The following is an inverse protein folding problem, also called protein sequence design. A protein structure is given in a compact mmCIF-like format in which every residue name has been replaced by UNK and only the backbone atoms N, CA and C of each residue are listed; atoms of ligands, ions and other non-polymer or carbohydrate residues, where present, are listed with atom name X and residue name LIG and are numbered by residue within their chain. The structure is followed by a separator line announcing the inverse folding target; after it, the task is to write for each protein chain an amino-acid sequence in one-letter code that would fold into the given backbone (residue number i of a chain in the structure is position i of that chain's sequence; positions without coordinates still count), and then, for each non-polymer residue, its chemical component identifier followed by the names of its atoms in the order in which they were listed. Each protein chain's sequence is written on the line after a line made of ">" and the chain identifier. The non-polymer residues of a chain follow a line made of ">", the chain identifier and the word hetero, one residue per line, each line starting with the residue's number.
data_IF_005651832320
#
_entry.id   IF_005651832320
#
_cell.length_a   1.000
_cell.length_b   1.000
_cell.length_c   1.000
_cell.angle_alpha   90.00
_cell.angle_beta   90.00
_cell.angle_gamma   90.00
#
_symmetry.space_group_name_H-M   'P 1'
#
loop_
_entity.id
_entity.type
_entity.pdbx_description
1 polymer ?
#
# COMPACT_ATOMS: atom_id res chain seq x y z
N UNK A 1 -3.88 -2.51 1.43
CA UNK A 1 -3.85 -3.81 -0.07
C UNK A 1 -3.44 -5.07 0.70
N UNK A 2 -2.33 -4.44 1.66
CA UNK A 2 -1.59 -5.58 2.43
C UNK A 2 -1.89 -6.57 3.01
N UNK A 3 -3.29 -7.04 2.50
CA UNK A 3 -4.04 -8.50 3.46
C UNK A 3 -4.36 -9.37 2.23
N UNK A 4 -4.62 -8.45 1.11
CA UNK A 4 -4.78 -9.45 -0.56
C UNK A 4 -3.91 -10.24 -1.20
N UNK A 5 -4.24 -11.65 -1.40
CA UNK A 5 -2.74 -11.78 -2.34
C UNK A 5 -3.03 -10.83 -4.10
N UNK A 6 -1.65 -11.18 -4.59
CA UNK A 6 -1.00 -10.15 -5.39
C UNK A 6 -2.12 -9.94 -6.61
N UNK A 7 -2.78 -11.43 -7.04
CA UNK A 7 -3.71 -11.62 -8.10
C UNK A 7 -5.06 -10.67 -7.40
N UNK A 8 -5.42 -10.90 -6.44
CA UNK A 8 -6.47 -9.83 -5.80
C UNK A 8 -6.33 -8.40 -5.90
N UNK A 9 -5.16 -8.10 -5.95
CA UNK A 9 -4.18 -6.84 -5.77
C UNK A 9 -4.40 -6.39 -7.47
N UNK A 10 -4.19 -7.07 -8.24
CA UNK A 10 -4.50 -6.79 -9.97
C UNK A 10 -5.82 -6.82 -9.96
N UNK A 11 -7.16 -7.60 -9.58
CA UNK A 11 -8.44 -7.19 -10.01
C UNK A 11 -8.93 -6.14 -9.39
N UNK A 12 -8.49 -6.13 -7.97
CA UNK A 12 -8.74 -4.49 -7.53
C UNK A 12 -8.76 -3.54 -7.83
N UNK A 13 -7.47 -3.09 -8.74
CA UNK A 13 -7.15 -2.17 -8.97
C UNK A 13 -7.66 -1.68 -10.46
N UNK A 14 -7.88 -3.16 -11.37
CA UNK A 14 -8.34 -3.08 -12.70
C UNK A 14 -9.83 -2.74 -12.37
N UNK A 15 -10.97 -3.04 -11.39
CA UNK A 15 -12.27 -2.90 -10.93
C UNK A 15 -12.19 -1.43 -10.54
N UNK A 16 -11.21 -1.03 -9.48
CA UNK A 16 -11.54 0.42 -9.20
C UNK A 16 -11.13 1.14 -9.78
N UNK A 17 -10.17 0.91 -10.89
CA UNK A 17 -9.87 1.84 -12.53
C UNK A 17 -11.17 2.15 -13.51
N UNK A 18 -12.53 1.05 -13.88
CA UNK A 18 -13.50 0.88 -14.22
C UNK A 18 -14.56 1.85 -13.66
N UNK A 19 -14.47 1.54 -12.29
CA UNK A 19 -15.84 2.71 -11.79
C UNK A 19 -15.19 4.06 -11.74
N UNK A 20 -14.21 4.45 -11.63
CA UNK A 20 -13.22 5.80 -11.11
C UNK A 20 -13.27 6.71 -12.48
N UNK A 21 -14.17 8.07 -12.34
CA UNK A 21 -14.43 9.12 -13.23
C UNK A 21 -13.00 10.00 -13.14
N UNK A 22 -12.27 10.03 -12.59
CA UNK A 22 -11.19 11.03 -12.23
C UNK A 22 -9.81 10.65 -12.24
N UNK A 23 -9.67 9.87 -11.19
CA UNK A 23 -8.38 9.53 -10.93
C UNK A 23 -8.50 8.22 -9.93
N UNK A 24 -7.90 7.15 -9.74
CA UNK A 24 -7.55 6.42 -8.47
C UNK A 24 -6.53 6.77 -7.55
N UNK A 25 -6.73 6.44 -6.34
CA UNK A 25 -5.52 7.00 -5.27
C UNK A 25 -5.50 5.87 -4.62
N UNK A 26 -4.92 5.00 -4.18
CA UNK A 26 -4.20 3.88 -3.19
C UNK A 26 -3.06 4.27 -2.17
N UNK A 27 -3.30 4.33 -0.65
CA UNK A 27 -3.02 4.46 -0.14
C UNK A 27 -2.02 2.99 0.59
N UNK A 28 -0.77 2.97 0.82
CA UNK A 28 -0.63 1.45 1.85
C UNK A 28 0.61 1.97 2.12
N UNK A 29 0.76 1.15 3.65
CA UNK A 29 2.33 1.11 3.99
C UNK A 29 3.04 0.80 3.98
N UNK A 30 4.21 1.39 3.75
CA UNK A 30 5.29 1.12 3.01
C UNK A 30 6.01 0.04 4.37
N UNK A 31 6.99 -1.09 3.34
CA UNK A 31 7.75 -2.27 3.95
C UNK A 31 8.81 -0.98 4.08
N UNK A 32 9.52 -0.96 5.82
CA UNK A 32 10.60 -0.29 6.12
C UNK A 32 11.10 -0.70 7.46
N UNK A 33 12.55 -1.18 7.30
CA UNK A 33 12.77 -1.52 8.45
C UNK A 33 13.06 -0.56 9.71
N UNK A 34 12.89 0.50 9.59
CA UNK A 34 13.44 1.80 10.27
C UNK A 34 11.64 1.83 11.12
N UNK A 35 10.74 1.33 10.14
CA UNK A 35 9.24 1.17 10.62
C UNK A 35 8.78 0.85 11.59
N UNK A 36 9.82 -0.71 11.09
CA UNK A 36 9.50 -1.31 12.02
C UNK A 36 9.93 -1.63 13.62
N UNK A 37 11.44 -0.56 13.49
CA UNK A 37 12.24 -0.41 14.27
C UNK A 37 11.50 0.46 15.18
N UNK A 38 11.15 1.38 14.69
CA UNK A 38 10.32 2.98 15.22
C UNK A 38 8.96 2.41 16.41
N UNK A 39 8.04 1.75 15.22
CA UNK A 39 7.00 0.76 15.66
C UNK A 39 7.40 -0.11 17.70
N UNK A 40 8.46 -0.77 16.97
CA UNK A 40 8.94 -1.44 17.65
C UNK A 40 9.25 -0.90 19.62
N UNK A 41 10.46 0.17 19.42
CA UNK A 41 10.45 1.15 19.89
C UNK A 41 9.38 1.67 20.84
N UNK A 42 8.77 2.47 20.19
CA UNK A 42 7.96 3.54 20.26
C UNK A 42 6.10 2.06 21.16
N UNK A 43 6.20 1.31 20.97
CA UNK A 43 5.44 0.38 21.27
C UNK A 43 5.93 -0.10 22.50
N UNK A 44 7.48 -0.58 23.08
CA UNK A 44 7.60 -0.61 24.37
C UNK A 44 7.78 0.73 25.19
N UNK A 45 7.91 1.84 24.78
CA UNK A 45 7.96 3.33 25.66
C UNK A 45 6.42 3.89 25.67
N UNK A 46 5.38 3.07 25.16
CA UNK A 46 3.87 3.55 25.41
C UNK A 46 3.28 2.75 25.79
N UNK A 47 4.11 1.02 26.98
CA UNK A 47 3.28 0.23 27.21
C UNK A 47 2.24 -0.27 26.71
N UNK A 48 2.35 -1.11 25.51
CA UNK A 48 1.16 -1.76 24.43
C UNK A 48 1.62 -2.94 24.88
N UNK A 49 0.32 -3.97 24.71
CA UNK A 49 0.74 -5.47 25.27
C UNK A 49 1.01 -6.13 24.21
N UNK A 50 1.53 -7.06 24.63
CA UNK A 50 2.22 -8.00 23.54
C UNK A 50 1.48 -8.27 22.22
N UNK A 51 -0.16 -8.38 22.16
CA UNK A 51 -1.09 -8.35 21.06
C UNK A 51 -1.07 -7.36 20.23
N UNK A 52 -0.84 -6.05 20.71
CA UNK A 52 -1.27 -4.47 19.79
C UNK A 52 0.82 -4.49 19.16
N UNK A 53 1.42 -4.96 19.66
CA UNK A 53 2.64 -5.24 19.56
C UNK A 53 2.79 -5.72 17.85
N UNK A 54 2.61 -6.98 18.17
CA UNK A 54 2.87 -7.77 17.68
C UNK A 54 1.68 -7.90 16.19
N UNK A 55 0.39 -7.21 16.09
CA UNK A 55 -0.07 -6.82 14.87
C UNK A 55 0.17 -5.77 14.53
N UNK A 56 1.11 -4.19 14.97
CA UNK A 56 1.82 -3.70 14.70
C UNK A 56 2.91 -3.73 13.81
N UNK A 57 3.74 -5.10 14.40
CA UNK A 57 5.13 -5.39 13.51
C UNK A 57 4.40 -6.57 12.37
N UNK A 58 2.98 -6.72 12.05
CA UNK A 58 3.18 -8.04 11.14
C UNK A 58 2.21 -7.18 10.39
N UNK A 59 1.60 -5.67 10.49
CA UNK A 59 1.17 -4.80 9.92
C UNK A 59 2.20 -3.96 8.76
N UNK A 60 3.34 -3.58 9.37
CA UNK A 60 4.34 -3.56 8.73
C UNK A 60 5.11 -3.85 7.85
N UNK A 61 5.50 -5.22 8.00
CA UNK A 61 6.26 -6.45 7.28
C UNK A 61 5.16 -6.60 5.99
N UNK A 62 4.07 -6.45 6.07
CA UNK A 62 2.94 -7.18 5.42
C UNK A 62 2.74 -5.48 3.92
N UNK A 63 3.35 -4.97 4.47
CA UNK A 63 3.71 -3.70 3.34
C UNK A 63 4.26 -3.57 2.26
N UNK A 64 3.88 -2.76 1.21
CA UNK A 64 4.65 -3.00 0.26
C UNK A 64 6.01 -1.77 -0.02
N UNK A 65 6.83 -2.29 -0.93
CA UNK A 65 7.63 -1.56 -1.32
C UNK A 65 7.26 -0.84 -2.98
N UNK A 66 7.71 0.67 -3.23
CA UNK A 66 7.45 0.83 -3.87
C UNK A 66 7.71 -0.12 -5.39
N UNK A 67 8.96 -0.83 -5.61
CA UNK A 67 8.76 -1.64 -6.35
C UNK A 67 7.59 -2.74 -6.58
N UNK A 68 7.39 -3.40 -5.66
CA UNK A 68 6.76 -4.10 -5.66
C UNK A 68 5.34 -3.62 -6.37
N UNK A 69 4.77 -2.63 -5.32
CA UNK A 69 3.25 -2.10 -5.91
C UNK A 69 3.68 -2.08 -7.08
N UNK A 70 4.45 -0.50 -7.55
CA UNK A 70 4.55 -0.78 -8.75
C UNK A 70 4.32 -1.62 -10.05
N UNK A 71 4.96 -2.84 -9.48
CA UNK A 71 4.85 -4.27 -10.68
C UNK A 71 3.90 -4.59 -10.35
N UNK A 72 2.95 -4.85 -9.57
CA UNK A 72 1.20 -5.01 -9.34
C UNK A 72 0.37 -4.51 -10.21
N UNK A 73 0.57 -2.79 -10.18
CA UNK A 73 -0.05 -1.89 -11.02
C UNK A 73 0.60 -2.11 -12.08
N UNK A 74 1.46 -2.40 -12.51
CA UNK A 74 1.70 -3.17 -13.97
C UNK A 74 1.22 -3.91 -14.68
N UNK A 75 1.45 -4.98 -13.94
CA UNK A 75 0.63 -6.25 -14.27
C UNK A 75 -0.98 -6.21 -14.50
N UNK A 76 -1.45 -5.02 -14.06
CA UNK A 76 -2.65 -4.87 -14.02
C UNK A 76 -2.99 -4.03 -15.06
N UNK A 77 -1.99 -3.72 -16.02
CA UNK A 77 -1.84 -2.76 -17.20
C UNK A 77 -2.06 -1.27 -16.91
N UNK A 78 -1.82 -1.00 -15.95
CA UNK A 78 -1.93 0.57 -15.44
C UNK A 78 -0.51 1.23 -15.12
N UNK A 79 -0.42 2.70 -15.69
CA UNK A 79 0.37 3.90 -15.89
C UNK A 79 0.00 4.46 -14.49
N UNK A 80 0.31 3.95 -13.03
CA UNK A 80 0.67 4.38 -11.93
C UNK A 80 1.53 5.30 -11.34
N UNK A 81 1.69 6.50 -10.96
CA UNK A 81 3.05 7.03 -10.13
C UNK A 81 3.11 6.53 -8.79
N UNK A 82 4.00 6.04 -8.17
CA UNK A 82 3.90 5.51 -6.75
C UNK A 82 4.95 6.40 -6.21
N UNK A 83 4.60 7.07 -5.07
CA UNK A 83 5.45 8.14 -4.37
C UNK A 83 5.78 7.49 -2.81
N UNK A 84 6.97 8.10 -2.37
CA UNK A 84 7.04 7.88 -0.71
C UNK A 84 5.83 9.28 -0.40
N UNK A 85 5.51 8.60 0.93
CA UNK A 85 4.77 10.03 1.92
C UNK A 85 4.64 9.34 3.38
N UNK A 86 4.62 10.82 3.73
CA UNK A 86 4.85 10.63 5.64
C UNK A 86 4.22 10.11 6.93
N UNK A 87 4.95 9.27 7.38
CA UNK A 87 4.44 8.47 8.24
C UNK A 87 4.64 6.62 7.63
N UNK A 88 5.79 6.49 6.94
CA UNK A 88 5.98 5.70 6.05
C UNK A 88 4.83 5.10 4.97
N UNK A 89 4.23 5.98 4.25
CA UNK A 89 3.46 5.31 3.45
C UNK A 89 3.83 5.69 2.21
N UNK A 90 3.06 4.73 1.36
CA UNK A 90 3.32 5.03 -0.08
C UNK A 90 2.03 5.00 -1.18
N UNK A 91 1.91 5.67 -1.73
CA UNK A 91 0.53 6.50 -2.25
C UNK A 91 0.78 6.08 -3.74
N UNK A 92 -0.13 5.32 -4.38
CA UNK A 92 -0.05 5.31 -5.42
C UNK A 92 -1.15 5.97 -6.55
N UNK A 93 -1.10 6.67 -7.69
CA UNK A 93 -2.34 7.69 -7.95
C UNK A 93 -2.10 7.19 -9.46
N UNK A 94 -3.28 6.91 -10.35
CA UNK A 94 -3.07 6.89 -11.85
C UNK A 94 -4.83 7.38 -12.32
N UNK A 95 -4.68 7.96 -13.31
CA UNK A 95 -5.95 8.23 -14.14
C UNK A 95 -6.19 7.47 -14.93
N UNK A 96 -7.72 7.06 -15.27
CA UNK A 96 -8.46 6.00 -15.75
C UNK A 96 -7.89 6.42 -17.27
N UNK A 97 -8.04 5.53 -17.97
CA UNK A 97 -7.51 6.15 -19.61
C UNK A 97 -9.10 6.38 -19.87
N UNK A 98 -9.24 7.69 -20.53
CA UNK A 98 -10.40 8.46 -20.51
C UNK A 98 -11.54 7.11 -21.21
N UNK A 99 -12.70 7.05 -20.40
CA UNK A 99 -13.23 5.96 -21.40
C UNK A 99 -13.82 6.71 -22.63
N UNK A 100 -13.09 6.21 -23.55
CA UNK A 100 -13.50 6.61 -24.98
C UNK A 100 -15.10 6.72 -25.73
N UNK A 101 -15.93 7.35 -24.88
CA UNK A 101 -16.91 7.98 -25.82
C UNK A 101 -17.75 9.10 -25.13
#
# INVERSE_FOLDING_TARGET
>A
MHHLAEDEIVRFCQAATQVARLGVIVADLRRSPLALAGFWLGSRLFGFDATTRHDGLVSVRRGFTAGELGGLLRRAGLRARVAHSPGFRLVATWTPAAAGA
#
